data_IF_538370902087
#
_entry.id   IF_538370902087
#
_cell.length_a   1.000
_cell.length_b   1.000
_cell.length_c   1.000
_cell.angle_alpha   90.00
_cell.angle_beta   90.00
_cell.angle_gamma   90.00
#
_symmetry.space_group_name_H-M   'P 1'
#
loop_
_entity.id
_entity.type
_entity.pdbx_description
1 polymer ?
#
# COMPACT_ATOMS: atom_id res chain seq x y z
N UNK A 1 25.69 16.51 -26.04
CA UNK A 1 24.83 15.82 -26.77
C UNK A 1 23.38 15.31 -26.29
N UNK A 2 22.66 15.28 -26.93
CA UNK A 2 20.90 15.05 -27.23
C UNK A 2 20.69 14.32 -25.75
N UNK A 3 19.86 14.53 -25.00
CA UNK A 3 19.13 13.62 -23.92
C UNK A 3 17.77 12.88 -24.72
N UNK A 4 18.27 11.34 -25.51
CA UNK A 4 17.02 11.05 -26.40
C UNK A 4 16.48 10.01 -25.43
N UNK A 5 15.36 10.39 -25.12
CA UNK A 5 14.09 9.15 -24.76
C UNK A 5 13.97 8.01 -25.94
N UNK A 6 14.41 6.66 -25.57
CA UNK A 6 13.37 5.90 -26.10
C UNK A 6 12.55 4.88 -26.12
N UNK A 7 11.16 4.84 -26.85
CA UNK A 7 10.04 4.23 -26.26
C UNK A 7 9.96 3.37 -26.63
N UNK A 8 9.20 2.15 -26.02
CA UNK A 8 8.22 0.99 -25.62
C UNK A 8 6.95 1.12 -26.37
N UNK A 9 7.36 0.74 -27.51
CA UNK A 9 6.19 0.95 -28.69
C UNK A 9 4.50 0.17 -27.91
N UNK A 10 5.13 -1.63 -27.26
CA UNK A 10 4.14 -1.91 -27.01
C UNK A 10 3.40 -1.71 -25.54
N UNK A 11 3.97 -0.66 -25.09
CA UNK A 11 3.45 0.00 -23.48
C UNK A 11 2.99 1.41 -23.64
N UNK A 12 3.95 2.26 -24.16
CA UNK A 12 4.12 3.49 -24.41
C UNK A 12 5.01 4.05 -23.30
N UNK A 13 5.54 3.36 -22.40
CA UNK A 13 6.75 3.80 -21.95
C UNK A 13 7.96 4.36 -22.46
N UNK A 14 8.40 5.31 -21.84
CA UNK A 14 9.84 5.81 -22.94
C UNK A 14 11.04 5.30 -21.78
N UNK A 15 12.42 5.49 -21.98
CA UNK A 15 13.50 5.13 -21.26
C UNK A 15 14.73 6.06 -21.93
N UNK A 16 14.97 6.39 -20.59
CA UNK A 16 16.37 7.19 -20.89
C UNK A 16 17.79 7.33 -20.22
N UNK A 17 18.42 6.61 -20.96
CA UNK A 17 19.93 5.79 -20.30
C UNK A 17 21.15 6.89 -20.01
N UNK A 18 21.58 7.11 -19.17
CA UNK A 18 22.56 8.36 -18.39
C UNK A 18 23.78 6.93 -18.70
N UNK A 19 24.87 6.36 -19.41
CA UNK A 19 25.99 5.76 -19.03
C UNK A 19 26.91 6.03 -18.30
N UNK A 20 27.46 7.48 -19.04
CA UNK A 20 28.87 8.28 -18.68
C UNK A 20 28.71 9.11 -17.54
N UNK A 21 27.33 8.93 -16.63
CA UNK A 21 27.11 9.73 -15.43
C UNK A 21 27.44 8.86 -13.79
N UNK A 22 28.74 9.26 -13.99
CA UNK A 22 29.13 9.29 -12.66
C UNK A 22 28.14 10.00 -11.35
N UNK A 23 27.44 9.12 -11.08
CA UNK A 23 26.26 10.08 -9.77
C UNK A 23 26.00 9.18 -8.47
N UNK A 24 25.54 9.13 -7.75
CA UNK A 24 25.20 8.69 -6.25
C UNK A 24 23.66 8.58 -6.71
N UNK A 25 23.11 7.61 -6.16
CA UNK A 25 21.78 7.26 -6.23
C UNK A 25 20.73 8.12 -6.10
N UNK A 26 21.41 9.52 -5.31
CA UNK A 26 20.19 10.17 -4.39
C UNK A 26 20.04 11.07 -5.45
N UNK A 27 21.69 11.39 -6.17
CA UNK A 27 21.45 12.54 -7.40
C UNK A 27 20.87 12.09 -8.49
N UNK A 28 21.30 10.93 -8.95
CA UNK A 28 20.44 10.45 -10.32
C UNK A 28 19.21 10.22 -9.63
N UNK A 29 18.29 10.17 -8.79
CA UNK A 29 16.88 10.42 -8.37
C UNK A 29 16.20 11.81 -8.67
N UNK A 30 17.17 12.87 -8.11
CA UNK A 30 16.91 13.91 -8.12
C UNK A 30 16.86 14.44 -9.71
N UNK A 31 17.65 14.24 -10.37
CA UNK A 31 17.78 14.61 -12.21
C UNK A 31 17.07 13.42 -12.74
N UNK A 32 16.26 12.53 -12.04
CA UNK A 32 15.46 12.08 -12.97
C UNK A 32 13.76 12.79 -12.68
N UNK A 33 13.54 13.23 -11.22
CA UNK A 33 12.76 14.20 -10.79
C UNK A 33 12.73 15.67 -11.47
N UNK A 34 13.84 16.07 -11.64
CA UNK A 34 13.97 17.43 -12.02
C UNK A 34 13.40 17.30 -14.10
N UNK A 35 13.45 16.19 -14.44
CA UNK A 35 12.86 15.76 -15.97
C UNK A 35 11.17 15.28 -15.80
N UNK A 36 10.60 15.73 -14.94
CA UNK A 36 9.44 14.92 -14.59
C UNK A 36 9.17 13.42 -14.60
N UNK A 37 10.06 12.53 -14.19
CA UNK A 37 9.97 11.39 -14.24
C UNK A 37 10.64 10.80 -13.11
N UNK A 38 10.94 9.57 -12.60
CA UNK A 38 11.31 8.93 -11.59
C UNK A 38 12.52 7.74 -11.92
N UNK A 39 13.22 7.41 -10.85
CA UNK A 39 14.59 6.10 -11.07
C UNK A 39 13.50 5.09 -11.54
N UNK A 40 14.02 4.09 -12.46
CA UNK A 40 13.25 2.68 -13.30
C UNK A 40 12.95 1.78 -11.95
N UNK A 41 11.17 1.63 -12.41
CA UNK A 41 10.36 0.39 -11.59
C UNK A 41 10.47 -0.62 -12.93
N UNK A 42 11.00 -1.79 -12.73
CA UNK A 42 10.70 -3.20 -13.22
C UNK A 42 9.20 -4.09 -12.61
N UNK A 43 8.53 -4.19 -13.17
CA UNK A 43 7.24 -4.64 -12.15
C UNK A 43 6.79 -5.90 -13.38
N UNK A 44 7.15 -5.83 -15.01
CA UNK A 44 6.70 -6.92 -15.67
C UNK A 44 8.19 -7.76 -16.16
N UNK A 45 8.18 -9.08 -16.55
CA UNK A 45 8.46 -9.96 -17.41
C UNK A 45 9.13 -9.07 -18.59
N UNK A 46 8.26 -8.69 -19.30
CA UNK A 46 8.63 -7.80 -20.53
C UNK A 46 9.00 -6.65 -20.59
N UNK A 47 9.13 -5.53 -19.63
CA UNK A 47 9.56 -4.86 -19.35
C UNK A 47 11.09 -4.92 -18.62
N UNK A 48 11.72 -5.81 -18.28
CA UNK A 48 12.63 -6.35 -17.76
C UNK A 48 13.66 -6.77 -18.86
N UNK A 49 12.92 -7.71 -20.15
CA UNK A 49 13.59 -7.99 -21.46
C UNK A 49 13.42 -6.60 -22.22
N UNK A 50 13.01 -5.81 -22.21
CA UNK A 50 13.06 -4.63 -23.32
C UNK A 50 14.26 -3.61 -22.59
N UNK A 51 14.45 -3.71 -20.99
CA UNK A 51 15.42 -2.62 -20.60
C UNK A 51 16.94 -3.72 -20.83
N UNK A 52 16.54 -4.98 -20.89
CA UNK A 52 17.96 -5.41 -21.18
C UNK A 52 18.64 -5.29 -22.63
N UNK A 53 17.62 -5.69 -23.33
CA UNK A 53 18.13 -4.86 -24.67
C UNK A 53 18.57 -3.81 -24.97
N UNK A 54 18.04 -2.78 -24.41
CA UNK A 54 18.24 -1.36 -24.33
C UNK A 54 19.69 -0.92 -23.48
N UNK A 55 19.81 -1.94 -22.86
CA UNK A 55 21.71 -1.64 -21.84
C UNK A 55 22.82 -2.65 -21.92
N UNK A 56 22.11 -3.67 -23.42
CA UNK A 56 23.09 -4.77 -23.51
C UNK A 56 24.70 -4.06 -23.95
N UNK A 57 24.75 -2.74 -24.61
CA UNK A 57 25.53 -2.50 -24.90
C UNK A 57 26.26 -1.87 -24.14
N UNK A 58 26.31 -1.36 -22.94
CA UNK A 58 26.65 -0.58 -21.90
C UNK A 58 27.22 -1.39 -20.88
N UNK A 59 28.85 -1.13 -20.61
CA UNK A 59 29.71 -2.18 -19.72
C UNK A 59 29.18 -1.00 -18.28
N UNK A 60 28.57 -0.25 -18.03
CA UNK A 60 28.83 0.56 -16.86
C UNK A 60 27.48 0.07 -15.94
N UNK A 61 27.51 -0.35 -14.52
CA UNK A 61 26.21 -0.11 -13.80
C UNK A 61 25.48 0.92 -14.01
N UNK A 62 24.26 1.34 -14.19
CA UNK A 62 23.34 3.09 -13.35
C UNK A 62 22.86 2.25 -12.44
N UNK A 63 21.92 3.16 -12.42
CA UNK A 63 21.06 3.38 -11.05
C UNK A 63 19.52 2.69 -11.19
N UNK A 64 18.75 1.82 -10.47
CA UNK A 64 17.45 1.80 -10.50
C UNK A 64 16.32 2.28 -9.31
N UNK A 65 15.58 2.35 -8.65
CA UNK A 65 14.81 2.75 -8.17
C UNK A 65 14.48 2.08 -6.57
N UNK A 66 14.71 0.50 -7.19
CA UNK A 66 14.52 -0.45 -6.34
C UNK A 66 15.73 -0.10 -4.65
N UNK A 67 14.85 -0.14 -3.83
CA UNK A 67 15.71 0.78 -2.03
C UNK A 67 14.76 0.10 -1.47
N UNK A 68 15.66 0.11 -0.23
CA UNK A 68 15.29 -0.55 1.30
C UNK A 68 16.02 0.61 2.20
N UNK A 69 15.56 1.93 1.99
CA UNK A 69 16.01 2.97 2.77
C UNK A 69 15.49 3.05 3.90
N UNK A 70 14.24 3.06 4.06
CA UNK A 70 13.02 2.71 5.05
C UNK A 70 13.32 1.04 6.10
N UNK A 71 14.06 1.56 7.06
CA UNK A 71 14.24 0.71 8.15
C UNK A 71 13.38 0.22 8.58
N UNK A 72 11.92 0.66 8.71
CA UNK A 72 11.09 -0.79 9.39
C UNK A 72 10.25 -1.24 7.91
N UNK A 73 10.31 -1.28 6.73
CA UNK A 73 9.81 -2.21 5.46
C UNK A 73 10.69 -2.72 4.81
N UNK A 74 10.54 -3.73 3.25
CA UNK A 74 11.19 -4.15 2.75
C UNK A 74 11.70 -3.50 1.71
N UNK A 75 12.23 -4.45 0.61
CA UNK A 75 12.67 -3.61 -0.88
C UNK A 75 10.90 -2.87 -1.42
N UNK A 76 11.77 -1.82 -1.61
CA UNK A 76 10.22 -1.24 -2.32
C UNK A 76 11.11 -0.13 -4.04
N UNK A 77 9.91 0.02 -4.69
CA UNK A 77 10.03 1.29 -5.73
C UNK A 77 10.19 2.34 -5.07
N UNK A 78 10.67 3.43 -5.90
CA UNK A 78 10.22 4.54 -5.80
C UNK A 78 9.61 5.15 -6.78
N UNK A 79 8.93 6.18 -6.81
CA UNK A 79 7.37 6.86 -7.60
C UNK A 79 6.06 5.45 -7.12
N UNK A 80 6.45 4.55 -6.28
CA UNK A 80 5.22 3.62 -5.61
C UNK A 80 4.97 2.64 -6.63
N UNK A 81 5.36 2.06 -7.64
CA UNK A 81 5.20 0.95 -8.18
C UNK A 81 5.35 -0.39 -7.43
N UNK A 82 4.92 -1.35 -7.31
CA UNK A 82 4.82 -2.62 -6.40
C UNK A 82 5.71 -3.40 -6.59
N UNK A 83 6.42 -4.04 -5.49
CA UNK A 83 7.66 -4.81 -6.33
C UNK A 83 7.19 -5.97 -5.80
N UNK A 84 6.81 -6.60 -7.18
CA UNK A 84 6.30 -8.07 -7.67
C UNK A 84 7.08 -8.83 -8.43
N UNK A 85 8.49 -8.07 -8.74
CA UNK A 85 8.94 -9.05 -9.78
C UNK A 85 10.55 -8.65 -9.13
N UNK A 86 10.76 -10.21 -9.61
CA UNK A 86 12.63 -9.71 -9.15
C UNK A 86 13.35 -10.57 -9.79
N UNK A 87 14.65 -10.52 -10.24
CA UNK A 87 15.82 -10.82 -10.76
C UNK A 87 16.93 -10.63 -10.44
N UNK A 88 17.56 -10.78 -9.17
CA UNK A 88 18.47 -10.68 -8.65
C UNK A 88 19.50 -11.77 -9.00
N UNK A 89 20.66 -11.38 -9.59
CA UNK A 89 22.30 -11.76 -9.95
C UNK A 89 22.59 -12.89 -8.73
N UNK A 90 22.98 -13.85 -8.97
CA UNK A 90 23.42 -15.35 -8.17
C UNK A 90 24.65 -13.78 -7.58
N UNK A 91 24.26 -13.64 -6.11
CA UNK A 91 25.45 -13.02 -5.37
C UNK A 91 26.37 -12.09 -6.18
N UNK A 92 25.78 -10.32 -6.01
CA UNK A 92 26.06 -9.17 -5.27
C UNK A 92 25.04 -8.10 -5.79
N UNK A 93 24.88 -6.99 -4.71
CA UNK A 93 23.99 -6.26 -4.62
C UNK A 93 24.92 -5.22 -5.71
N UNK A 94 24.25 -4.40 -6.63
CA UNK A 94 24.24 -3.20 -7.68
C UNK A 94 23.98 -3.51 -9.09
N UNK A 95 22.94 -3.28 -9.49
CA UNK A 95 22.35 -2.18 -10.16
C UNK A 95 22.89 -1.67 -11.75
N UNK A 96 21.85 -1.18 -12.47
CA UNK A 96 20.85 -0.86 -12.72
C UNK A 96 20.27 -0.30 -14.06
N UNK A 97 19.28 0.44 -14.32
CA UNK A 97 19.23 0.64 -15.83
C UNK A 97 17.80 2.15 -15.35
N UNK A 98 17.40 3.35 -16.28
CA UNK A 98 16.64 3.99 -16.39
C UNK A 98 15.12 4.22 -16.66
N UNK A 99 13.84 4.50 -16.31
CA UNK A 99 12.81 4.26 -17.77
C UNK A 99 11.90 5.59 -16.74
N UNK A 100 10.61 5.89 -18.13
CA UNK A 100 9.86 6.27 -17.40
C UNK A 100 8.69 5.65 -16.60
N UNK A 101 7.83 6.47 -15.92
CA UNK A 101 6.25 5.55 -16.52
C UNK A 101 5.62 6.89 -17.29
N UNK A 102 4.46 6.32 -18.08
CA UNK A 102 3.26 7.01 -19.12
C UNK A 102 1.94 7.19 -17.90
N UNK A 103 1.88 8.54 -17.20
CA UNK A 103 0.78 8.34 -16.36
C UNK A 103 -0.48 8.18 -17.02
N UNK A 104 -1.75 7.43 -17.03
CA UNK A 104 -2.80 7.47 -17.75
C UNK A 104 -3.75 7.88 -16.93
N UNK A 105 -4.70 8.71 -16.51
CA UNK A 105 -5.87 9.32 -15.79
C UNK A 105 -7.03 8.63 -16.79
N UNK A 106 -7.34 7.44 -15.82
CA UNK A 106 -8.69 7.08 -16.35
C UNK A 106 -9.47 7.86 -15.11
N UNK A 107 -10.53 8.81 -15.74
CA UNK A 107 -11.56 8.87 -15.22
C UNK A 107 -13.01 8.57 -15.51
N UNK A 108 -13.11 7.03 -15.01
CA UNK A 108 -14.36 6.65 -14.53
C UNK A 108 -15.39 7.80 -13.91
N UNK A 109 -15.88 8.66 -15.05
CA UNK A 109 -16.77 9.75 -13.97
C UNK A 109 -18.09 8.68 -14.19
N UNK A 110 -18.33 7.84 -12.58
CA UNK A 110 -19.16 7.39 -11.93
C UNK A 110 -19.05 7.68 -10.38
N UNK A 111 -20.35 8.66 -10.19
CA UNK A 111 -20.65 8.52 -8.63
C UNK A 111 -21.63 7.61 -8.55
N UNK A 112 -20.81 5.96 -8.35
CA UNK A 112 -21.26 5.00 -7.99
C UNK A 112 -21.04 5.28 -6.24
N UNK A 113 -22.35 5.82 -5.65
CA UNK A 113 -22.55 5.77 -4.07
C UNK A 113 -22.19 4.76 -3.37
N UNK A 114 -21.37 4.51 -2.90
CA UNK A 114 -21.08 3.37 -1.94
C UNK A 114 -21.92 3.04 -0.94
N UNK A 115 -22.87 1.75 -1.73
CA UNK A 115 -24.37 1.14 -0.98
C UNK A 115 -23.45 0.66 0.12
N UNK A 116 -24.11 0.59 1.42
CA UNK A 116 -24.00 -0.05 2.49
C UNK A 116 -24.30 -1.84 2.27
N UNK A 117 -22.72 -2.41 2.57
CA UNK A 117 -22.49 -3.98 1.60
C UNK A 117 -22.85 -4.66 2.96
N UNK A 118 -23.61 -5.61 2.84
CA UNK A 118 -24.56 -6.90 3.81
C UNK A 118 -23.31 -7.37 3.36
N UNK A 119 -22.30 -7.48 4.53
CA UNK A 119 -21.65 -9.14 4.32
C UNK A 119 -22.67 -10.19 5.29
N UNK A 120 -22.21 -11.52 5.36
CA UNK A 120 -22.45 -12.37 6.20
C UNK A 120 -21.83 -12.90 7.21
N UNK A 121 -22.62 -13.16 8.23
CA UNK A 121 -22.08 -13.24 9.62
C UNK A 121 -20.90 -13.75 9.63
N UNK A 122 -19.44 -12.86 10.69
CA UNK A 122 -18.40 -13.31 10.39
C UNK A 122 -17.98 -12.86 9.72
N UNK A 123 -17.81 -12.06 8.80
CA UNK A 123 -17.36 -11.47 7.58
C UNK A 123 -17.72 -9.61 7.62
N UNK A 124 -16.58 -9.03 7.60
CA UNK A 124 -16.47 -7.48 7.68
C UNK A 124 -16.33 -6.59 6.24
N UNK A 125 -17.46 -6.17 6.09
CA UNK A 125 -17.82 -5.07 4.74
C UNK A 125 -16.29 -4.00 4.86
N UNK A 126 -15.84 -4.09 3.32
CA UNK A 126 -14.61 -2.97 3.60
C UNK A 126 -14.50 -2.84 1.75
N UNK A 127 -14.45 -1.92 1.15
CA UNK A 127 -14.47 -0.73 -0.05
C UNK A 127 -15.04 -2.52 -1.06
N UNK A 128 -16.18 -2.76 -0.81
CA UNK A 128 -17.11 -3.34 -2.03
C UNK A 128 -16.50 -4.99 -1.58
N UNK A 129 -16.36 -5.37 -1.02
CA UNK A 129 -15.67 -6.42 -0.86
C UNK A 129 -15.97 -6.94 0.82
N UNK A 130 -16.02 -8.04 1.22
CA UNK A 130 -16.51 -8.68 2.52
C UNK A 130 -15.05 -9.56 2.90
N UNK A 131 -14.60 -9.56 4.14
CA UNK A 131 -13.32 -10.24 4.60
C UNK A 131 -13.51 -10.80 5.95
N UNK A 132 -12.65 -12.09 5.86
CA UNK A 132 -12.71 -13.08 7.36
C UNK A 132 -11.68 -13.27 7.93
N UNK A 133 -11.03 -13.41 9.07
CA UNK A 133 -9.71 -13.80 9.35
C UNK A 133 -10.25 -15.67 9.81
N UNK A 134 -9.92 -16.42 9.34
CA UNK A 134 -9.28 -18.33 10.02
C UNK A 134 -8.49 -17.95 10.69
N UNK A 135 -8.99 -18.51 12.15
CA UNK A 135 -7.50 -18.99 13.24
C UNK A 135 -7.18 -20.16 12.84
N UNK A 136 -7.69 -21.13 11.83
CA UNK A 136 -7.59 -22.81 12.18
C UNK A 136 -6.26 -22.67 10.55
N UNK A 137 -5.18 -22.95 11.62
CA UNK A 137 -3.97 -22.79 10.98
C UNK A 137 -4.36 -23.95 9.37
N UNK A 138 -3.16 -23.94 8.34
CA UNK A 138 -3.76 -24.68 7.11
C UNK A 138 -2.52 -24.07 6.18
N UNK A 139 -2.01 -24.93 5.71
CA UNK A 139 -1.06 -24.96 4.30
C UNK A 139 -1.49 -23.99 3.52
N UNK A 140 -0.78 -22.81 2.50
CA UNK A 140 -1.07 -22.06 1.77
C UNK A 140 -2.13 -22.80 0.75
N UNK A 141 -1.83 -23.85 0.43
CA UNK A 141 -2.93 -24.54 -0.62
C UNK A 141 -4.58 -24.93 -0.34
N UNK A 142 -4.62 -25.01 0.73
CA UNK A 142 -5.40 -25.64 1.82
C UNK A 142 -6.27 -24.55 2.42
N UNK A 143 -5.58 -23.49 2.70
CA UNK A 143 -6.10 -22.22 2.80
C UNK A 143 -6.87 -21.91 1.82
N UNK A 144 -6.54 -21.87 0.83
CA UNK A 144 -6.93 -20.98 -0.96
C UNK A 144 -8.41 -21.79 -0.90
N UNK A 145 -7.98 -23.18 -1.04
CA UNK A 145 -9.23 -24.45 -1.16
C UNK A 145 -9.98 -23.97 -0.04
N UNK A 146 -10.26 -23.53 1.33
CA UNK A 146 -11.01 -23.30 2.16
C UNK A 146 -11.70 -21.86 1.97
N UNK A 147 -10.96 -20.89 1.69
CA UNK A 147 -11.37 -19.87 1.22
C UNK A 147 -12.10 -20.15 -0.23
N UNK A 148 -12.10 -20.73 -1.24
CA UNK A 148 -12.99 -21.20 -2.23
C UNK A 148 -14.66 -21.81 -1.64
N UNK A 149 -14.22 -22.78 -0.90
CA UNK A 149 -15.80 -23.45 -0.11
C UNK A 149 -16.39 -22.87 0.56
N UNK A 150 -16.36 -21.35 0.30
CA UNK A 150 -17.11 -19.85 1.42
C UNK A 150 -17.23 -19.00 0.22
N UNK A 151 -17.50 -19.66 -1.08
CA UNK A 151 -17.27 -18.16 -2.18
C UNK A 151 -16.19 -17.28 -2.30
N UNK A 152 -15.21 -17.27 -1.83
CA UNK A 152 -14.30 -16.48 -1.75
C UNK A 152 -12.84 -17.29 -2.14
N UNK A 153 -11.87 -15.94 -2.21
CA UNK A 153 -10.48 -16.40 -2.19
C UNK A 153 -9.72 -15.90 -0.99
N UNK A 154 -8.02 -16.44 -1.01
CA UNK A 154 -7.25 -15.76 0.13
C UNK A 154 -7.05 -14.24 -0.65
N UNK A 155 -7.22 -13.31 0.54
CA UNK A 155 -7.04 -11.82 0.41
C UNK A 155 -5.91 -11.09 -0.68
N UNK A 156 -6.28 -10.50 -1.29
CA UNK A 156 -6.09 -9.60 -2.60
C UNK A 156 -5.77 -8.22 -1.51
N UNK A 157 -4.86 -7.50 -1.95
CA UNK A 157 -4.92 -6.26 -1.37
C UNK A 157 -4.05 -5.22 -2.17
N UNK A 158 -4.57 -3.84 -3.01
CA UNK A 158 -4.52 -3.33 -3.72
C UNK A 158 -4.25 -2.06 -3.64
N UNK A 159 -4.35 -1.23 -2.20
CA UNK A 159 -4.02 -0.08 -2.23
C UNK A 159 -3.81 -0.12 -0.80
N UNK A 160 -3.14 1.15 -0.14
CA UNK A 160 -2.93 1.43 1.52
C UNK A 160 -4.04 1.33 2.61
N UNK A 161 -4.96 2.00 1.59
CA UNK A 161 -6.73 1.84 2.42
C UNK A 161 -7.25 0.41 3.14
N UNK A 162 -7.11 -0.55 2.07
CA UNK A 162 -7.36 -2.35 2.02
C UNK A 162 -6.42 -2.60 2.95
N UNK A 163 -5.19 -2.50 2.98
CA UNK A 163 -3.83 -2.71 3.58
C UNK A 163 -4.41 -2.07 5.18
N UNK A 164 -4.46 -1.30 5.80
CA UNK A 164 -5.09 -0.55 6.73
C UNK A 164 -5.81 -1.08 7.30
N UNK A 165 -7.18 -1.28 6.52
CA UNK A 165 -8.38 -2.17 7.01
C UNK A 165 -8.01 -3.36 7.72
N UNK A 166 -7.11 -4.37 6.85
CA UNK A 166 -6.99 -5.14 7.81
C UNK A 166 -5.87 -5.63 9.06
N UNK A 167 -5.34 -4.55 8.70
CA UNK A 167 -4.02 -4.33 10.20
C UNK A 167 -5.05 -3.54 11.58
N UNK A 168 -6.22 -2.73 11.04
CA UNK A 168 -6.57 -1.92 12.35
C UNK A 168 -8.10 -2.04 12.54
N UNK A 169 -8.56 -3.38 11.76
CA UNK A 169 -10.51 -3.41 11.56
C UNK A 169 -10.74 -4.97 11.87
N UNK A 170 -10.11 -5.23 10.81
CA UNK A 170 -10.26 -7.13 10.48
C UNK A 170 -9.93 -7.44 11.91
N UNK A 171 -9.48 -7.39 13.17
CA UNK A 171 -9.06 -7.70 14.10
C UNK A 171 -8.05 -8.60 13.73
N UNK A 172 -7.28 -8.29 13.47
CA UNK A 172 -5.45 -8.88 13.20
C UNK A 172 -4.73 -8.56 14.50
N UNK A 173 -3.84 -9.48 14.81
CA UNK A 173 -3.12 -9.64 16.04
C UNK A 173 -1.44 -9.14 15.69
N UNK A 174 -0.70 -8.56 16.31
CA UNK A 174 0.92 -8.63 16.03
C UNK A 174 1.58 -9.78 16.25
N UNK A 175 0.51 -10.95 16.80
CA UNK A 175 1.34 -12.51 17.18
C UNK A 175 1.04 -13.09 16.06
N UNK A 176 0.10 -13.07 15.51
CA UNK A 176 -0.45 -13.91 14.41
C UNK A 176 0.32 -13.20 12.66
N UNK A 177 0.82 -14.74 12.11
CA UNK A 177 1.13 -14.74 11.09
C UNK A 177 -0.22 -15.07 9.96
N UNK A 178 -0.26 -14.53 9.24
CA UNK A 178 -1.83 -14.64 8.22
C UNK A 178 -1.44 -14.82 6.81
N UNK A 179 -1.90 -16.04 5.92
CA UNK A 179 -1.30 -16.30 4.66
C UNK A 179 -2.52 -14.96 3.87
N UNK A 180 -1.73 -14.49 3.12
CA UNK A 180 -2.43 -13.65 2.00
C UNK A 180 -2.75 -14.34 0.28
N UNK A 181 -3.33 -13.73 -0.75
CA UNK A 181 -3.24 -14.32 -1.46
C UNK A 181 -2.33 -14.09 -2.82
N UNK A 182 -0.87 -14.07 -2.37
CA UNK A 182 0.22 -13.56 -3.13
C UNK A 182 0.82 -14.61 -2.88
N UNK A 183 1.60 -14.69 -4.00
CA UNK A 183 2.51 -16.49 -4.57
C UNK A 183 3.61 -15.93 -5.62
N UNK A 184 4.14 -17.13 -5.81
CA UNK A 184 5.19 -17.37 -7.02
C UNK A 184 4.92 -18.56 -7.83
N UNK A 185 3.99 -19.18 -7.45
CA UNK A 185 3.42 -20.97 -7.56
C UNK A 185 3.79 -20.50 -9.18
N UNK A 186 3.25 -19.95 -9.97
CA UNK A 186 2.70 -20.06 -11.42
C UNK A 186 4.03 -19.87 -12.48
N UNK A 187 5.21 -18.66 -11.94
CA UNK A 187 6.32 -18.10 -12.47
C UNK A 187 7.25 -17.60 -11.49
N UNK A 188 7.95 -18.40 -10.79
CA UNK A 188 8.80 -18.32 -9.79
C UNK A 188 9.92 -16.93 -10.08
N UNK A 189 10.12 -15.92 -9.02
CA UNK A 189 10.10 -14.70 -9.05
C UNK A 189 9.35 -13.23 -9.97
N UNK A 190 7.88 -13.63 -10.12
CA UNK A 190 6.87 -13.44 -10.13
C UNK A 190 5.65 -13.50 -9.28
N UNK A 191 5.40 -12.84 -8.73
CA UNK A 191 4.44 -12.72 -7.51
C UNK A 191 3.18 -11.92 -8.12
N UNK A 192 1.82 -13.28 -7.52
CA UNK A 192 0.67 -12.63 -8.59
C UNK A 192 -0.59 -13.28 -7.35
N UNK A 193 -1.88 -12.33 -7.35
CA UNK A 193 -2.94 -12.95 -6.66
C UNK A 193 -3.77 -14.14 -6.82
N UNK A 194 -3.72 -15.13 -6.00
CA UNK A 194 -4.64 -15.96 -6.34
C UNK A 194 -6.14 -15.79 -6.99
N UNK A 195 -6.61 -14.91 -6.89
CA UNK A 195 -7.94 -14.19 -7.52
C UNK A 195 -7.87 -13.51 -8.58
N UNK A 196 -6.53 -13.90 -9.03
CA UNK A 196 -6.47 -13.24 -10.10
C UNK A 196 -6.46 -11.65 -10.93
N UNK A 197 -6.76 -11.06 -9.47
CA UNK A 197 -6.50 -9.61 -9.46
C UNK A 197 -5.34 -8.91 -9.66
N UNK A 198 -4.75 -7.62 -10.51
CA UNK A 198 -3.62 -7.05 -10.81
C UNK A 198 -2.75 -7.14 -9.20
N UNK A 199 -1.57 -7.17 -9.25
CA UNK A 199 -0.73 -6.76 -7.94
C UNK A 199 -0.70 -5.69 -8.24
N UNK A 200 -1.21 -4.17 -7.88
CA UNK A 200 -0.97 -3.00 -8.04
C UNK A 200 -0.29 -2.03 -6.41
N UNK A 201 -0.14 -3.15 -5.39
CA UNK A 201 0.44 -2.82 -3.85
C UNK A 201 1.17 -3.70 -3.53
N UNK A 202 2.59 -3.17 -2.87
CA UNK A 202 3.18 -4.03 -2.04
C UNK A 202 3.79 -3.78 -1.14
N UNK A 203 3.33 -4.28 0.37
CA UNK A 203 4.04 -4.13 1.73
C UNK A 203 5.06 -5.06 2.59
N UNK A 204 6.14 -5.42 1.93
CA UNK A 204 6.91 -6.25 2.55
C UNK A 204 7.54 -5.50 4.10
N UNK A 205 7.91 -6.79 4.52
CA UNK A 205 8.41 -6.71 5.94
C UNK A 205 10.19 -6.45 5.19
N UNK A 206 10.87 -6.13 6.33
CA UNK A 206 12.80 -5.77 6.21
C UNK A 206 12.92 -6.85 5.82
N UNK A 207 13.90 -7.08 4.76
CA UNK A 207 14.72 -8.08 3.92
C UNK A 207 13.50 -8.98 3.38
N UNK A 208 13.06 -8.99 3.12
CA UNK A 208 11.56 -9.33 2.44
C UNK A 208 11.24 -8.85 1.17
N UNK A 209 11.13 -9.10 -0.01
CA UNK A 209 10.68 -10.75 -0.02
C UNK A 209 12.42 -11.34 0.02
N UNK A 210 12.33 -12.81 0.18
CA UNK A 210 13.86 -13.36 0.60
C UNK A 210 13.63 -14.31 -0.01
N UNK A 211 14.38 -14.82 -0.83
CA UNK A 211 14.57 -16.18 -1.85
C UNK A 211 14.90 -17.17 -1.14
N UNK A 212 14.58 -18.19 -1.16
CA UNK A 212 14.95 -19.68 -1.01
C UNK A 212 14.98 -20.95 -2.18
N UNK A 213 16.44 -21.22 -2.41
CA UNK A 213 16.62 -21.59 -3.88
C UNK A 213 16.06 -22.80 -4.06
N UNK A 214 15.07 -23.00 -5.40
CA UNK A 214 14.26 -24.34 -5.72
C UNK A 214 12.86 -24.13 -5.37
N UNK A 215 12.22 -23.43 -4.24
CA UNK A 215 11.22 -23.37 -3.41
C UNK A 215 10.32 -22.21 -3.70
N UNK A 216 9.25 -22.95 -3.90
CA UNK A 216 7.60 -21.73 -4.14
C UNK A 216 7.60 -20.78 -3.07
N UNK A 217 7.63 -19.44 -2.96
CA UNK A 217 7.15 -18.29 -2.18
C UNK A 217 5.72 -18.34 -1.84
N UNK A 218 5.23 -18.53 -1.13
CA UNK A 218 3.81 -18.13 -0.53
C UNK A 218 3.99 -16.97 0.42
N UNK A 219 3.01 -15.89 0.17
CA UNK A 219 2.93 -14.83 1.18
C UNK A 219 2.00 -14.58 2.71
N UNK A 220 2.80 -14.33 3.80
CA UNK A 220 2.07 -14.14 4.86
C UNK A 220 2.39 -12.63 5.26
N UNK A 221 1.22 -11.92 6.22
CA UNK A 221 0.99 -11.14 6.37
C UNK A 221 1.94 -11.04 8.27
N UNK A 222 2.48 -10.57 8.56
CA UNK A 222 3.20 -10.34 10.08
C UNK A 222 3.56 -9.35 10.82
N UNK A 223 3.76 -9.58 12.36
CA UNK A 223 4.19 -8.67 13.24
C UNK A 223 3.89 -7.46 13.36
N UNK A 224 4.07 -6.69 13.84
CA UNK A 224 3.34 -5.01 14.42
C UNK A 224 2.42 -4.69 13.64
N UNK A 225 3.20 -4.67 12.27
CA UNK A 225 2.88 -3.57 11.29
C UNK A 225 2.32 -4.58 10.31
N UNK A 226 1.82 -5.91 10.38
CA UNK A 226 1.26 -6.53 9.67
C UNK A 226 2.30 -6.40 7.94
N UNK A 227 3.31 -6.36 7.96
CA UNK A 227 3.88 -6.27 6.78
C UNK A 227 4.04 -7.49 6.38
N UNK A 228 4.49 -8.17 4.61
CA UNK A 228 4.14 -9.28 4.40
C UNK A 228 5.51 -9.88 3.52
N UNK A 229 5.88 -11.07 4.06
CA UNK A 229 7.21 -11.85 4.29
C UNK A 229 6.94 -13.15 3.33
N UNK A 230 7.48 -13.03 2.65
CA UNK A 230 7.91 -14.84 1.75
C UNK A 230 7.85 -15.80 2.94
N UNK A 231 7.72 -16.83 2.78
CA UNK A 231 7.39 -18.20 3.60
C UNK A 231 6.92 -19.55 2.88
N UNK A 232 7.38 -20.56 3.37
CA UNK A 232 7.11 -21.81 2.49
C UNK A 232 5.84 -22.34 2.94
N UNK A 233 5.56 -22.52 1.25
CA UNK A 233 3.77 -22.82 1.55
C UNK A 233 3.19 -23.84 2.09
N UNK A 234 3.97 -24.78 2.54
CA UNK A 234 3.81 -26.05 3.78
C UNK A 234 3.59 -25.57 4.63
N UNK A 235 3.96 -24.24 5.35
CA UNK A 235 3.64 -23.84 6.62
C UNK A 235 2.53 -23.43 7.20
N UNK A 236 1.90 -24.49 8.05
CA UNK A 236 0.36 -24.21 9.04
C UNK A 236 -0.15 -23.05 9.20
N UNK A 237 -0.19 -21.65 8.89
CA UNK A 237 -0.76 -20.49 9.13
C UNK A 237 -2.51 -20.59 9.16
N UNK A 238 -3.02 -19.35 10.22
CA UNK A 238 -3.64 -18.97 10.10
C UNK A 238 -3.99 -17.85 8.53
N UNK A 239 -5.18 -17.61 7.99
CA UNK A 239 -5.48 -17.19 6.59
C UNK A 239 -6.42 -15.83 6.89
N UNK A 240 -6.43 -14.89 5.72
CA UNK A 240 -7.65 -14.15 5.19
C UNK A 240 -8.24 -14.82 3.91
N UNK A 241 -9.76 -14.63 4.15
CA UNK A 241 -10.06 -14.33 3.30
C UNK A 241 -11.31 -13.60 2.76
N UNK A 242 -11.25 -13.23 1.53
CA UNK A 242 -11.60 -11.95 0.64
C UNK A 242 -13.06 -12.68 -0.42
N UNK A 243 -14.30 -11.74 -0.24
CA UNK A 243 -14.85 -11.68 -1.31
C UNK A 243 -16.09 -10.83 -1.59
N UNK A 244 -16.74 -10.80 -3.19
CA UNK A 244 -17.65 -9.91 -3.00
C UNK A 244 -18.44 -10.25 -2.43
N UNK A 245 -19.55 -9.35 -2.00
CA UNK A 245 -20.91 -9.19 -1.46
C UNK A 245 -21.84 -9.93 -2.19
N UNK A 246 -22.73 -10.83 -2.02
CA UNK A 246 -23.83 -11.56 -2.05
C UNK A 246 -25.02 -10.31 -2.95
N UNK A 247 -25.02 -11.03 -4.10
CA UNK A 247 -26.43 -9.76 -4.79
C UNK A 247 -27.48 -9.09 -3.96
N UNK A 248 -28.06 -9.52 -2.85
CA UNK A 248 -29.69 -8.96 -2.21
C UNK A 248 -29.53 -8.03 -2.18
N UNK A 249 -29.83 -6.99 -2.31
CA UNK A 249 -30.13 -5.38 -2.21
C UNK A 249 -30.74 -4.92 -0.91
N UNK A 250 -30.04 -3.93 -0.38
CA UNK A 250 -30.52 -3.21 -0.10
C UNK A 250 -31.81 -2.76 1.62
N UNK A 251 -31.22 -2.80 2.69
CA UNK A 251 -31.89 -1.79 3.35
C UNK A 251 -30.51 -0.95 4.08
N UNK A 252 -30.95 0.79 4.28
CA UNK A 252 -30.24 1.13 4.88
C UNK A 252 -30.13 1.16 6.42
N UNK A 253 -29.24 0.43 6.57
CA UNK A 253 -28.43 0.52 8.13
C UNK A 253 -27.62 1.45 7.76
N UNK A 254 -27.48 2.63 8.36
CA UNK A 254 -26.42 3.63 8.72
C UNK A 254 -25.88 2.56 9.95
N UNK A 255 -24.55 1.88 10.07
CA UNK A 255 -24.08 1.71 11.44
C UNK A 255 -24.13 2.44 12.37
N UNK A 256 -24.84 2.41 13.45
CA UNK A 256 -24.36 3.46 14.31
C UNK A 256 -23.71 3.22 15.51
N UNK A 257 -22.06 4.12 15.47
CA UNK A 257 -21.39 3.11 16.11
C UNK A 257 -21.45 3.21 17.74
N UNK A 258 -21.90 2.50 18.46
CA UNK A 258 -22.27 2.85 19.67
C UNK A 258 -21.66 3.67 20.53
N UNK A 259 -22.34 4.73 20.92
CA UNK A 259 -21.57 5.76 21.85
C UNK A 259 -20.97 6.92 21.08
N UNK A 260 -20.95 6.89 19.65
CA UNK A 260 -20.35 7.77 19.02
C UNK A 260 -22.22 8.93 18.29
N UNK A 261 -22.12 9.57 17.69
CA UNK A 261 -22.91 11.07 17.09
C UNK A 261 -22.79 10.66 16.10
N UNK A 262 -24.44 10.66 15.74
CA UNK A 262 -24.69 9.91 13.78
C UNK A 262 -23.56 10.70 13.02
N UNK A 263 -23.18 9.56 12.25
CA UNK A 263 -22.63 9.77 10.99
C UNK A 263 -20.68 9.86 11.53
N UNK A 264 -20.54 9.85 12.85
CA UNK A 264 -18.95 9.36 13.07
C UNK A 264 -19.02 8.25 13.19
N UNK A 265 -17.20 7.91 13.45
CA UNK A 265 -17.13 6.38 13.13
C UNK A 265 -16.13 6.66 14.54
N UNK A 266 -16.52 4.83 15.12
CA UNK A 266 -15.73 4.77 16.47
C UNK A 266 -14.54 4.27 16.22
N UNK A 267 -13.08 4.32 16.89
CA UNK A 267 -11.97 3.82 17.11
C UNK A 267 -11.47 3.68 18.53
N UNK A 268 -11.22 2.72 19.22
CA UNK A 268 -10.85 2.77 20.95
C UNK A 268 -12.41 3.19 21.58
N UNK A 269 -11.35 4.16 22.18
CA UNK A 269 -12.61 5.25 22.79
C UNK A 269 -12.91 6.54 22.31
N UNK A 270 -12.31 6.75 21.05
CA UNK A 270 -12.64 7.94 20.17
C UNK A 270 -13.78 8.07 19.28
N UNK A 271 -14.23 8.97 19.08
CA UNK A 271 -14.97 9.14 17.58
C UNK A 271 -14.59 10.18 16.35
N UNK A 272 -14.62 9.81 15.56
CA UNK A 272 -14.08 10.39 14.18
C UNK A 272 -15.03 11.43 13.19
N UNK A 273 -14.74 12.01 12.59
CA UNK A 273 -15.37 12.15 11.71
C UNK A 273 -14.82 13.21 10.30
N UNK A 274 -14.73 12.81 9.12
CA UNK A 274 -14.29 13.77 7.45
C UNK A 274 -15.22 14.41 7.24
N UNK A 275 -15.11 15.40 7.16
CA UNK A 275 -15.66 17.26 6.89
C UNK A 275 -15.75 16.69 5.08
N UNK A 276 -17.08 17.22 4.98
CA UNK A 276 -17.16 17.52 3.14
C UNK A 276 -17.01 18.42 2.84
N UNK A 277 -16.16 19.62 3.36
CA UNK A 277 -16.26 20.77 3.06
C UNK A 277 -14.52 20.81 2.81
N UNK A 278 -14.21 21.85 1.86
CA UNK A 278 -12.71 22.21 1.52
C UNK A 278 -12.45 23.39 2.01
N UNK A 279 -11.95 23.45 3.14
CA UNK A 279 -11.62 24.43 4.34
C UNK A 279 -10.65 24.71 4.54
N UNK A 280 -9.92 26.14 4.97
CA UNK A 280 -8.48 26.30 5.65
C UNK A 280 -8.04 25.42 6.81
N UNK A 281 -7.17 25.30 7.15
CA UNK A 281 -6.89 24.95 8.57
C UNK A 281 -7.65 25.02 9.53
N UNK A 282 -7.29 27.16 9.49
CA UNK A 282 -7.95 27.52 10.99
C UNK A 282 -9.43 27.65 10.84
N UNK A 283 -10.10 27.82 9.30
CA UNK A 283 -12.05 26.97 9.51
C UNK A 283 -11.72 26.15 9.79
N UNK A 284 -11.21 24.77 9.12
CA UNK A 284 -11.09 23.26 9.76
C UNK A 284 -11.25 23.18 11.78
N UNK A 285 -10.42 24.15 12.40
CA UNK A 285 -10.21 23.22 13.46
C UNK A 285 -11.31 24.37 14.20
N UNK A 286 -11.60 25.82 13.49
CA UNK A 286 -13.07 26.17 14.52
C UNK A 286 -14.56 25.51 14.29
N UNK A 287 -14.23 24.48 12.65
CA UNK A 287 -15.46 23.94 12.68
C UNK A 287 -15.66 22.45 13.93
N UNK A 288 -14.10 22.09 14.04
CA UNK A 288 -14.14 20.64 15.01
C UNK A 288 -14.68 21.39 16.65
N UNK A 289 -13.85 21.95 16.94
CA UNK A 289 -14.66 23.43 17.78
C UNK A 289 -16.20 23.37 18.31
N UNK A 290 -16.53 23.72 17.19
CA UNK A 290 -18.26 24.19 17.04
C UNK A 290 -18.62 22.48 16.94
N UNK A 291 -18.47 21.68 16.62
CA UNK A 291 -18.64 20.38 17.22
C UNK A 291 -18.61 19.46 18.25
N UNK A 292 -17.78 20.31 19.20
CA UNK A 292 -17.17 20.08 20.83
C UNK A 292 -16.07 18.75 20.31
N UNK A 293 -15.28 19.04 19.29
CA UNK A 293 -14.34 18.11 19.03
C UNK A 293 -12.89 19.12 18.59
N UNK A 294 -12.12 18.60 18.18
CA UNK A 294 -10.74 18.94 17.45
C UNK A 294 -10.12 18.76 16.28
N UNK A 295 -9.43 18.95 15.84
CA UNK A 295 -8.47 18.21 14.60
C UNK A 295 -7.80 16.98 14.94
N UNK A 296 -8.34 15.74 14.48
CA UNK A 296 -7.81 14.83 14.62
C UNK A 296 -6.56 14.33 14.85
N UNK A 297 -5.86 13.92 16.15
CA UNK A 297 -4.83 13.69 17.01
C UNK A 297 -4.15 12.13 16.10
N UNK A 298 -2.79 12.07 16.25
CA UNK A 298 -2.86 10.26 15.88
C UNK A 298 -1.62 10.18 16.61
N UNK A 299 -2.20 9.22 17.58
CA UNK A 299 -1.63 8.75 18.98
C UNK A 299 -0.56 7.34 18.64
N UNK A 300 -1.51 6.79 17.88
CA UNK A 300 -0.78 5.16 17.37
C UNK A 300 -0.70 5.19 15.94
N UNK A 301 0.53 4.33 15.60
CA UNK A 301 -0.17 3.74 14.07
C UNK A 301 -1.80 2.87 13.65
N UNK A 302 -1.91 1.96 14.42
CA UNK A 302 -3.04 1.37 14.55
C UNK A 302 -4.12 2.67 13.93
N UNK A 303 -4.07 3.45 14.55
CA UNK A 303 -5.37 5.01 14.58
C UNK A 303 -4.64 5.34 13.47
N UNK A 304 -3.70 5.84 13.18
CA UNK A 304 -3.07 6.06 11.74
C UNK A 304 -3.24 5.34 10.56
N UNK A 305 -3.49 3.62 10.57
CA UNK A 305 -4.10 2.90 10.06
C UNK A 305 -6.00 2.94 9.60
N UNK A 306 -5.98 3.04 10.78
CA UNK A 306 -7.90 3.93 11.07
C UNK A 306 -8.21 4.94 10.19
N UNK A 307 -7.61 6.31 9.94
CA UNK A 307 -8.19 7.28 9.81
C UNK A 307 -7.70 6.98 8.15
N UNK A 308 -6.56 6.24 7.65
CA UNK A 308 -6.30 5.83 5.94
C UNK A 308 -7.72 5.29 5.86
N UNK A 309 -8.52 4.15 6.11
CA UNK A 309 -9.62 3.60 6.14
C UNK A 309 -10.74 4.55 5.83
N UNK A 310 -11.17 5.43 7.09
CA UNK A 310 -11.94 6.71 6.98
C UNK A 310 -11.70 7.31 6.23
N UNK A 311 -10.86 7.86 5.46
CA UNK A 311 -10.50 8.42 4.05
C UNK A 311 -10.88 7.95 2.72
N UNK A 312 -10.73 6.85 2.88
CA UNK A 312 -10.97 5.76 2.03
C UNK A 312 -10.44 5.62 0.65
N UNK A 313 -11.49 5.51 -0.51
CA UNK A 313 -11.27 5.78 -1.64
C UNK A 313 -12.08 7.09 -2.41
N UNK A 314 -11.80 8.48 -1.36
CA UNK A 314 -12.26 9.67 -2.02
C UNK A 314 -11.17 9.85 -2.35
N UNK A 315 -11.95 11.12 -3.19
CA UNK A 315 -11.05 12.16 -4.61
C UNK A 315 -10.06 12.91 -4.02
N UNK A 316 -10.33 13.16 -2.64
CA UNK A 316 -9.49 14.70 -2.20
C UNK A 316 -7.94 13.84 -2.11
N UNK A 317 -7.56 14.94 -1.97
CA UNK A 317 -6.04 15.06 -1.96
C UNK A 317 -5.07 15.25 -0.65
N UNK A 318 -5.68 15.46 0.35
CA UNK A 318 -5.15 15.79 1.72
C UNK A 318 -5.99 15.88 2.68
N UNK A 319 -6.22 15.80 3.63
CA UNK A 319 -6.93 16.28 5.05
C UNK A 319 -6.69 16.40 6.25
N UNK A 320 -6.43 17.83 6.65
CA UNK A 320 -6.46 18.04 7.60
C UNK A 320 -6.38 17.28 9.16
N UNK A 321 -5.44 17.48 9.83
CA UNK A 321 -5.14 17.17 10.86
C UNK A 321 -4.31 17.53 12.06
N UNK A 322 -4.68 17.76 13.37
CA UNK A 322 -4.30 18.53 14.49
C UNK A 322 -2.74 18.91 14.88
N UNK A 323 -1.76 18.51 13.70
CA UNK A 323 -0.62 18.84 14.03
C UNK A 323 0.20 20.20 13.46
N UNK A 324 0.37 20.88 14.05
CA UNK A 324 0.91 22.59 13.67
C UNK A 324 2.17 22.83 14.36
N UNK A 325 2.87 23.40 13.36
CA UNK A 325 4.26 24.94 14.56
C UNK A 325 3.73 25.83 14.40
N UNK A 326 2.63 26.05 14.55
CA UNK A 326 1.77 27.54 14.25
C UNK A 326 2.26 28.45 15.29
N UNK A 327 2.26 27.66 16.42
CA UNK A 327 2.17 28.17 17.93
C UNK A 327 4.06 28.95 18.13
N UNK A 328 4.59 27.84 17.39
CA UNK A 328 6.73 28.07 17.85
C UNK A 328 7.02 27.26 16.56
N UNK A 329 7.37 28.54 15.72
CA UNK A 329 8.40 27.99 14.59
C UNK A 329 9.20 26.76 14.60
N UNK A 330 9.01 25.33 14.39
CA UNK A 330 9.92 24.70 14.47
C UNK A 330 9.71 23.38 15.68
N UNK A 331 8.64 23.59 16.40
CA UNK A 331 8.04 23.07 17.11
C UNK A 331 6.54 21.76 16.97
N UNK A 332 6.41 21.40 16.63
CA UNK A 332 5.49 21.00 16.20
C UNK A 332 4.29 20.10 17.46
N UNK A 333 2.81 20.67 17.40
CA UNK A 333 2.12 20.10 18.60
C UNK A 333 0.79 19.86 18.41
N UNK A 334 -0.02 18.85 18.37
CA UNK A 334 -1.10 19.09 18.14
C UNK A 334 -2.10 20.79 18.79
N UNK A 335 -3.32 20.38 18.23
CA UNK A 335 -4.32 21.42 18.22
C UNK A 335 -5.26 20.98 19.63
N UNK A 336 -5.18 19.88 20.27
CA UNK A 336 -5.59 19.49 21.73
C UNK A 336 -4.47 19.96 22.52
N UNK A 337 -3.58 20.22 22.73
CA UNK A 337 -2.30 21.05 23.22
C UNK A 337 -1.00 19.66 23.70
N UNK A 338 -1.28 18.75 23.32
CA UNK A 338 -0.47 16.86 23.85
C UNK A 338 0.39 17.38 22.85
N UNK A 339 1.80 17.17 23.10
CA UNK A 339 2.59 16.72 21.95
C UNK A 339 2.57 15.81 21.19
N UNK A 340 3.36 15.49 20.13
CA UNK A 340 3.22 13.66 19.25
C UNK A 340 4.31 12.91 19.84
N UNK A 341 3.74 11.91 20.50
CA UNK A 341 4.71 10.70 20.43
C UNK A 341 4.79 9.47 19.32
N UNK A 342 3.86 10.20 18.33
CA UNK A 342 3.89 9.28 17.25
C UNK A 342 4.31 10.08 16.07
N UNK A 343 4.82 9.73 14.83
CA UNK A 343 5.11 10.53 13.61
C UNK A 343 4.70 9.60 12.55
N UNK A 344 4.04 10.24 11.40
CA UNK A 344 3.89 9.30 10.25
C UNK A 344 4.23 10.38 8.99
N UNK A 345 5.57 11.01 9.16
CA UNK A 345 6.10 11.87 8.01
C UNK A 345 6.54 11.27 6.71
N UNK A 346 5.60 11.86 5.61
CA UNK A 346 6.64 11.49 4.48
C UNK A 346 7.76 11.53 3.84
N UNK A 347 8.11 11.50 3.12
CA UNK A 347 9.81 11.94 2.49
C UNK A 347 9.82 13.05 2.53
N UNK A 348 11.45 13.53 3.21
CA UNK A 348 11.44 14.60 3.62
C UNK A 348 10.55 16.02 3.80
N UNK A 349 9.86 15.28 4.77
CA UNK A 349 8.81 16.31 5.80
C UNK A 349 9.34 16.11 7.12
N UNK A 350 9.57 16.72 8.26
CA UNK A 350 8.51 18.33 7.65
C UNK A 350 9.15 19.47 7.70
N UNK A 351 10.73 19.49 7.23
CA UNK A 351 11.51 20.66 6.67
C UNK A 351 13.25 19.95 7.23
#
# INVERSE_FOLDING_TARGET
TGRFWTEDVSTGIHYQINPDSALTWYQARKICQQQNAELLSITEIHEQAYVGELTKNFSSALWIGLNSLNFNSGWQWVGGSPFRYLNWAPAHNSSAACAKLHWATSRKGGREELKPIKCPDGWWPYAGHCYSIQREPKIWKDALTSCKRQDADLASVHNVAEYSFLVSQLGYKPTEELWLGLNDLKAHFYFEWSDGTPVTFTKWQSRHPTYTSGLEDCVAMKGQDGYWATNVCDKQLSYICKKKPSSQSSEKETIEDPGCQKGWKRYGFHCYLVGSALLTFSEANKTCEHSKAYLATVESRNEQAFLITLMGLRSEKCFWIGLSNTRERGSFRWTSGETPLFTHWNTAMPG
#
